data_IF_861686366081
#
_entry.id   IF_861686366081
#
_cell.length_a   1.000
_cell.length_b   1.000
_cell.length_c   1.000
_cell.angle_alpha   90.00
_cell.angle_beta   90.00
_cell.angle_gamma   90.00
#
_symmetry.space_group_name_H-M   'P 1'
#
loop_
_entity.id
_entity.type
_entity.pdbx_description
1 polymer ?
#
# COMPACT_ATOMS: atom_id res chain seq x y z
N UNK A 1 -11.81 -8.99 -3.90
CA UNK A 1 -11.91 -8.56 -4.93
C UNK A 1 -10.87 -8.38 -5.95
N UNK A 2 -11.94 -8.46 -7.59
CA UNK A 2 -10.81 -8.68 -8.56
C UNK A 2 -9.99 -7.33 -8.94
N UNK A 3 -9.39 -7.70 -9.47
CA UNK A 3 -7.81 -6.28 -9.98
C UNK A 3 -8.46 -4.78 -10.41
N UNK A 4 -9.94 -5.09 -11.03
CA UNK A 4 -10.29 -3.91 -11.67
C UNK A 4 -11.09 -2.69 -10.68
N UNK A 5 -10.75 -3.35 -9.13
CA UNK A 5 -11.31 -2.72 -8.44
C UNK A 5 -10.11 -1.36 -7.78
N UNK A 6 -8.86 -2.16 -8.22
CA UNK A 6 -7.50 -1.10 -7.37
C UNK A 6 -8.12 0.34 -7.96
N UNK A 7 -7.98 0.63 -8.96
CA UNK A 7 -8.10 1.91 -9.43
C UNK A 7 -9.01 2.97 -8.35
N UNK A 8 -10.54 2.44 -7.87
CA UNK A 8 -10.81 3.00 -7.23
C UNK A 8 -10.74 3.18 -5.60
N UNK A 9 -9.68 2.01 -5.05
CA UNK A 9 -9.24 2.00 -3.83
C UNK A 9 -8.42 2.74 -3.78
N UNK A 10 -7.48 3.02 -4.80
CA UNK A 10 -6.41 3.83 -4.61
C UNK A 10 -6.60 5.14 -4.95
N UNK A 11 -7.71 5.38 -5.79
CA UNK A 11 -8.63 6.79 -5.68
C UNK A 11 -9.22 7.45 -4.63
N UNK A 12 -9.85 6.39 -3.51
CA UNK A 12 -10.56 6.53 -2.19
C UNK A 12 -9.42 7.03 -1.23
N UNK A 13 -8.48 5.94 -1.08
CA UNK A 13 -7.79 6.02 0.01
C UNK A 13 -6.30 7.39 -0.32
N UNK A 14 -6.17 7.69 -1.05
CA UNK A 14 -5.00 8.69 -1.69
C UNK A 14 -6.18 10.10 -1.32
N UNK A 15 -7.05 10.32 -1.42
CA UNK A 15 -7.99 11.14 -1.33
C UNK A 15 -7.86 12.47 -1.85
N UNK A 16 -7.74 11.96 -3.53
CA UNK A 16 -7.15 12.69 -4.28
C UNK A 16 -5.47 13.49 -4.32
N UNK A 17 -4.89 12.99 -3.66
CA UNK A 17 -3.42 13.33 -3.36
C UNK A 17 -2.12 12.16 -4.65
N UNK A 18 -1.97 12.18 -4.96
CA UNK A 18 -0.94 11.67 -5.23
C UNK A 18 0.27 11.58 -3.72
N UNK A 19 1.79 11.22 -3.90
CA UNK A 19 2.31 11.24 -2.65
C UNK A 19 3.07 12.60 -2.54
N UNK A 20 3.79 12.81 -3.48
CA UNK A 20 4.16 14.12 -3.67
C UNK A 20 3.15 15.46 -3.44
N UNK A 21 1.97 15.82 -3.95
CA UNK A 21 1.15 16.85 -3.33
C UNK A 21 0.79 16.02 -1.99
N UNK A 22 0.60 15.41 -1.28
CA UNK A 22 0.72 14.38 -0.02
C UNK A 22 1.60 15.39 0.48
N UNK A 23 2.89 14.85 0.37
CA UNK A 23 3.99 15.49 1.23
C UNK A 23 3.82 17.39 0.93
N UNK A 24 3.96 17.88 -0.28
CA UNK A 24 4.00 19.33 -0.58
C UNK A 24 2.65 20.09 0.66
N UNK A 25 1.69 19.53 0.76
CA UNK A 25 0.72 19.99 1.68
C UNK A 25 0.69 19.23 3.14
N UNK A 26 1.68 18.89 3.38
CA UNK A 26 2.29 18.58 5.09
C UNK A 26 1.36 17.16 5.43
N UNK A 27 0.87 17.03 4.58
CA UNK A 27 0.14 15.88 5.55
C UNK A 27 0.47 14.12 5.44
N UNK A 28 2.11 13.96 5.06
CA UNK A 28 2.56 13.09 4.92
C UNK A 28 4.04 13.41 5.99
N UNK A 29 4.56 12.46 6.95
CA UNK A 29 5.48 12.08 7.83
C UNK A 29 7.12 12.02 7.12
N UNK A 30 7.89 12.69 7.35
CA UNK A 30 9.23 11.99 6.80
C UNK A 30 9.77 10.81 6.39
N UNK A 31 9.28 9.95 7.68
CA UNK A 31 9.63 8.68 7.83
C UNK A 31 9.24 8.20 6.41
N UNK A 32 7.70 8.59 6.31
CA UNK A 32 6.35 7.87 5.28
C UNK A 32 7.27 8.45 4.03
N UNK A 33 7.88 9.53 3.51
CA UNK A 33 8.50 9.82 2.69
C UNK A 33 10.10 9.34 2.22
N UNK A 34 10.16 8.97 3.12
CA UNK A 34 11.79 8.11 3.13
C UNK A 34 11.46 6.76 2.63
N UNK A 35 10.79 5.97 3.15
CA UNK A 35 10.09 4.87 2.87
C UNK A 35 9.62 4.61 1.25
N UNK A 36 8.84 5.62 1.34
CA UNK A 36 7.84 5.54 0.20
C UNK A 36 9.08 5.65 -1.14
N UNK A 37 10.15 7.08 -1.48
CA UNK A 37 10.50 7.29 -2.53
C UNK A 37 11.82 5.84 -2.27
N UNK A 38 12.23 5.28 -1.43
CA UNK A 38 12.88 4.37 -1.14
C UNK A 38 12.59 3.05 -1.75
N UNK A 39 11.73 2.64 -1.86
CA UNK A 39 10.47 1.77 -2.67
C UNK A 39 10.46 1.65 -4.18
N UNK A 40 9.89 3.05 -4.50
CA UNK A 40 9.79 3.59 -5.75
C UNK A 40 10.64 3.84 -6.32
N UNK A 41 12.00 4.26 -6.33
CA UNK A 41 13.45 4.49 -6.50
C UNK A 41 13.68 2.98 -7.08
N UNK A 42 13.59 2.33 -6.01
CA UNK A 42 14.27 0.37 -6.20
C UNK A 42 13.12 -0.76 -6.96
N UNK A 43 12.22 0.29 -7.23
CA UNK A 43 10.63 -1.03 -7.87
C UNK A 43 10.28 -1.96 -6.90
N UNK A 44 11.41 -3.01 -6.37
CA UNK A 44 10.82 -4.33 -5.67
C UNK A 44 12.07 -3.91 -4.53
N UNK A 45 11.45 -4.30 -2.67
CA UNK A 45 12.76 -3.93 -1.79
C UNK A 45 12.13 -5.00 -0.85
N UNK A 46 12.59 -6.04 0.03
CA UNK A 46 12.58 -6.92 0.94
C UNK A 46 12.45 -6.13 2.28
N UNK A 47 11.46 -6.25 2.87
CA UNK A 47 11.24 -5.36 3.91
C UNK A 47 12.56 -5.56 5.06
N UNK A 48 13.44 -6.63 4.91
CA UNK A 48 14.88 -6.44 5.93
C UNK A 48 15.63 -5.46 5.04
N UNK A 49 15.51 -5.25 4.03
CA UNK A 49 16.37 -4.58 3.19
C UNK A 49 16.29 -3.08 3.31
N UNK A 50 15.29 -2.70 3.33
CA UNK A 50 14.42 -1.37 3.90
C UNK A 50 14.73 -0.76 5.07
N UNK A 51 14.57 -1.59 6.30
CA UNK A 51 15.14 -1.79 7.59
C UNK A 51 16.83 -1.14 7.43
N UNK A 52 17.06 -1.74 6.80
CA UNK A 52 18.86 -1.73 6.96
C UNK A 52 18.76 -0.21 6.32
N UNK A 53 18.96 -0.15 4.84
CA UNK A 53 19.05 1.02 4.27
C UNK A 53 18.51 2.30 5.10
N UNK A 54 17.28 2.06 5.49
CA UNK A 54 16.81 3.56 6.87
C UNK A 54 17.07 3.78 7.90
N UNK A 55 17.71 2.64 8.27
CA UNK A 55 18.63 2.55 9.69
C UNK A 55 17.22 2.27 10.79
N UNK A 56 16.54 1.35 10.16
CA UNK A 56 15.46 0.92 11.45
C UNK A 56 16.00 -0.39 12.32
N UNK A 57 16.77 0.13 13.65
CA UNK A 57 17.08 -0.89 14.47
C UNK A 57 17.65 -0.33 15.40
N UNK A 58 17.74 -0.77 16.47
CA UNK A 58 18.27 -0.81 17.83
C UNK A 58 18.73 0.57 17.97
N UNK A 59 18.48 1.68 18.65
CA UNK A 59 19.70 2.67 18.80
C UNK A 59 19.57 3.21 17.48
N UNK A 60 18.78 3.25 16.11
CA UNK A 60 18.24 3.92 15.05
C UNK A 60 17.17 4.43 14.70
N UNK A 61 16.42 4.47 13.94
CA UNK A 61 14.68 4.78 13.70
C UNK A 61 14.19 3.59 14.40
N UNK A 62 12.97 4.50 14.46
CA UNK A 62 12.04 3.31 14.79
C UNK A 62 10.69 3.44 14.14
N UNK A 63 9.23 2.70 14.86
CA UNK A 63 8.50 2.77 14.30
C UNK A 63 8.13 2.33 12.56
N UNK A 64 8.83 2.05 12.06
CA UNK A 64 8.69 1.10 10.70
C UNK A 64 7.49 0.56 10.40
N UNK A 65 7.13 -0.26 11.31
CA UNK A 65 5.49 -1.16 10.83
C UNK A 65 4.40 0.35 10.93
N UNK A 66 4.61 1.05 12.27
CA UNK A 66 3.31 2.07 12.01
C UNK A 66 3.34 2.83 10.40
N UNK A 67 4.85 3.28 10.11
CA UNK A 67 4.87 4.11 8.87
C UNK A 67 4.14 2.92 7.76
N UNK A 68 4.70 2.13 7.78
CA UNK A 68 4.72 1.09 6.49
C UNK A 68 3.40 0.84 6.18
N UNK A 69 2.48 0.06 7.67
CA UNK A 69 0.96 0.20 7.49
C UNK A 69 0.65 1.32 7.01
N UNK A 70 0.68 2.55 7.31
CA UNK A 70 -0.11 3.43 6.83
C UNK A 70 0.46 3.88 5.24
N UNK A 71 1.40 3.71 4.64
CA UNK A 71 1.34 3.51 3.51
C UNK A 71 0.63 2.81 2.58
N UNK A 72 0.63 1.13 3.08
CA UNK A 72 -0.19 0.66 2.69
C UNK A 72 -1.77 1.05 2.68
N UNK A 73 -2.16 0.98 3.64
CA UNK A 73 -3.53 1.74 4.31
C UNK A 73 -3.75 2.53 3.27
N UNK A 74 -3.05 3.41 2.89
CA UNK A 74 -3.51 5.05 1.59
C UNK A 74 -2.94 4.27 0.48
N UNK A 75 -3.00 2.86 -0.09
CA UNK A 75 -2.64 2.64 -1.06
C UNK A 75 -1.58 3.31 -2.06
N UNK A 76 -0.42 3.46 -1.33
CA UNK A 76 0.55 3.94 -1.49
C UNK A 76 1.48 3.17 -1.88
N UNK A 77 2.08 1.91 -1.02
CA UNK A 77 2.65 0.87 -0.82
C UNK A 77 2.06 -0.87 -1.11
N UNK A 78 2.20 -1.71 -1.38
CA UNK A 78 1.70 -2.56 -1.72
C UNK A 78 2.65 -3.86 -1.34
N UNK A 79 2.38 -4.99 -0.80
CA UNK A 79 3.30 -6.10 -0.77
C UNK A 79 2.84 -6.54 -2.13
N UNK A 80 4.06 -7.31 -2.68
CA UNK A 80 4.16 -7.68 -3.94
C UNK A 80 4.59 -9.58 -3.87
N UNK A 81 5.12 -9.58 -2.93
CA UNK A 81 5.38 -11.18 -2.69
C UNK A 81 6.15 -11.45 -1.24
N UNK A 82 6.39 -12.68 -0.59
CA UNK A 82 6.47 -13.04 0.06
C UNK A 82 7.71 -13.79 -0.05
N UNK A 83 8.98 -13.75 0.29
CA UNK A 83 10.37 -14.00 -0.01
C UNK A 83 10.79 -15.26 1.04
N UNK A 84 11.28 -16.29 0.88
CA UNK A 84 11.39 -16.86 2.04
C UNK A 84 13.17 -17.61 1.65
N UNK A 85 13.66 -16.95 3.08
CA UNK A 85 15.16 -17.49 2.86
C UNK A 85 15.43 -18.94 2.73
N UNK A 86 16.93 -19.09 2.49
CA UNK A 86 17.01 -20.45 1.90
C UNK A 86 18.06 -20.87 3.12
N UNK A 87 18.26 -22.31 2.94
CA UNK A 87 19.52 -22.56 3.74
C UNK A 87 20.79 -22.81 3.24
N UNK A 88 21.87 -22.82 3.70
CA UNK A 88 23.16 -23.72 2.91
C UNK A 88 22.80 -24.47 1.66
N UNK A 89 21.52 -25.59 1.65
CA UNK A 89 21.63 -26.66 0.61
C UNK A 89 19.63 -25.82 0.13
N UNK A 90 19.63 -24.55 -0.15
CA UNK A 90 18.84 -24.14 -0.57
C UNK A 90 17.24 -24.20 -0.58
N UNK A 91 16.92 -24.83 0.75
CA UNK A 91 16.04 -25.08 1.18
C UNK A 91 14.98 -24.21 1.82
N UNK A 92 13.78 -23.65 1.62
CA UNK A 92 13.03 -22.76 2.64
C UNK A 92 13.57 -23.21 3.60
N UNK A 93 13.37 -21.44 4.60
CA UNK A 93 13.07 -21.71 6.14
C UNK A 93 12.44 -20.69 6.98
N UNK A 94 11.95 -20.99 8.11
CA UNK A 94 11.62 -19.55 8.73
C UNK A 94 10.37 -19.23 7.87
N UNK A 95 9.67 -17.48 8.52
CA UNK A 95 8.62 -16.96 7.86
C UNK A 95 8.75 -16.48 6.84
N UNK A 96 7.95 -16.41 5.54
CA UNK A 96 8.02 -15.48 4.50
C UNK A 96 8.43 -14.07 4.70
N UNK A 97 9.37 -13.33 3.89
CA UNK A 97 10.15 -11.64 4.24
C UNK A 97 8.95 -11.00 3.20
N UNK A 98 8.28 -10.35 3.52
CA UNK A 98 7.31 -9.47 2.49
C UNK A 98 8.50 -8.50 2.01
N UNK A 99 8.41 -8.31 0.44
CA UNK A 99 8.48 -8.02 -0.63
C UNK A 99 8.03 -6.38 -0.81
N UNK A 100 8.09 -5.70 -0.74
CA UNK A 100 7.38 -4.11 -1.13
C UNK A 100 7.71 -3.83 -2.37
N UNK A 101 6.42 -2.65 -3.19
CA UNK A 101 6.62 -2.21 -4.21
C UNK A 101 5.57 -1.04 -4.13
N UNK A 102 5.66 -0.01 -5.39
CA UNK A 102 4.12 0.76 -5.38
C UNK A 102 3.04 0.02 -6.27
N UNK A 103 2.34 0.31 -6.07
CA UNK A 103 1.02 -0.60 -7.17
C UNK A 103 1.38 0.03 -8.49
N UNK A 104 2.09 1.40 -8.74
CA UNK A 104 2.25 1.63 -10.15
C UNK A 104 3.32 0.64 -10.82
N UNK A 105 4.32 0.49 -9.97
CA UNK A 105 5.14 -0.47 -10.30
C UNK A 105 4.80 -1.77 -10.76
N UNK A 106 3.73 -2.25 -9.99
CA UNK A 106 2.73 -3.64 -10.22
C UNK A 106 1.81 -3.86 -11.35
N UNK A 107 1.15 -2.50 -11.43
CA UNK A 107 0.29 -2.50 -12.24
C UNK A 107 0.15 -1.75 -13.23
N UNK A 108 0.64 -0.69 -13.49
CA UNK A 108 1.15 0.45 -14.33
C UNK A 108 0.69 1.46 -13.72
N UNK A 109 1.24 2.74 -14.07
CA UNK A 109 0.97 4.02 -13.75
C UNK A 109 -0.47 4.82 -13.99
N UNK A 110 -0.60 4.03 -15.55
CA UNK A 110 -1.95 4.57 -16.23
C UNK A 110 -3.48 3.95 -15.78
N UNK A 111 -3.12 2.47 -15.11
CA UNK A 111 -4.28 1.54 -14.51
C UNK A 111 -4.28 2.05 -13.41
N UNK A 112 -3.33 2.55 -12.24
CA UNK A 112 -3.36 2.84 -11.35
C UNK A 112 -4.22 4.24 -10.90
N UNK A 113 -4.40 4.53 -11.65
CA UNK A 113 -4.63 6.65 -11.68
C UNK A 113 -5.70 6.48 -12.86
N UNK A 114 -6.34 5.58 -13.63
CA UNK A 114 -7.50 5.71 -14.31
C UNK A 114 -8.79 6.00 -13.58
N UNK A 115 -8.97 6.19 -12.41
CA UNK A 115 -9.69 6.31 -11.43
C UNK A 115 -9.41 8.13 -11.09
N UNK A 116 -8.22 8.53 -11.32
CA UNK A 116 -8.56 9.82 -10.68
C UNK A 116 -9.34 11.14 -11.30
N UNK A 117 -10.03 10.88 -12.67
CA UNK A 117 -11.03 11.47 -12.56
C UNK A 117 -12.38 11.45 -12.14
N UNK A 118 -12.38 10.75 -11.31
CA UNK A 118 -13.77 10.59 -10.42
C UNK A 118 -13.27 11.53 -8.97
N UNK A 119 -14.27 11.83 -8.64
CA UNK A 119 -13.93 12.41 -7.10
C UNK A 119 -13.71 11.03 -5.99
N UNK A 120 -13.49 11.33 -5.25
CA UNK A 120 -12.55 10.01 -4.34
C UNK A 120 -13.94 9.63 -3.87
N UNK A 121 -15.11 10.19 -3.25
CA UNK A 121 -16.40 9.58 -2.55
C UNK A 121 -16.90 9.18 -4.01
N UNK A 122 -17.51 9.61 -5.02
CA UNK A 122 -17.72 8.47 -6.09
C UNK A 122 -16.94 7.24 -5.96
N UNK A 123 -15.69 7.20 -6.28
CA UNK A 123 -14.89 5.82 -6.02
C UNK A 123 -15.26 4.81 -4.60
N UNK A 124 -15.56 5.76 -3.54
CA UNK A 124 -15.79 5.14 -2.07
C UNK A 124 -17.36 4.68 -2.78
N UNK A 125 -18.00 5.40 -3.20
CA UNK A 125 -19.89 4.92 -3.47
C UNK A 125 -20.12 3.33 -4.35
N UNK A 126 -19.07 3.52 -5.50
CA UNK A 126 -19.10 2.27 -6.63
C UNK A 126 -18.70 0.99 -6.30
N UNK A 127 -17.11 1.25 -5.19
CA UNK A 127 -16.75 0.17 -4.27
C UNK A 127 -17.82 -0.36 -3.28
N UNK A 128 -18.48 0.64 -2.18
CA UNK A 128 -19.64 0.15 -1.21
C UNK A 128 -20.74 -0.48 -2.32
N UNK A 129 -21.30 -0.02 -3.41
CA UNK A 129 -22.35 -0.73 -4.27
C UNK A 129 -21.77 -2.52 -4.57
N UNK A 130 -20.82 -2.42 -5.21
CA UNK A 130 -20.12 -3.33 -5.43
C UNK A 130 -20.31 -4.54 -4.00
N UNK A 131 -19.46 -4.25 -3.36
CA UNK A 131 -19.34 -4.75 -1.82
C UNK A 131 -20.59 -5.25 -1.70
N UNK A 132 -22.00 -4.50 -1.60
CA UNK A 132 -23.30 -4.78 -1.60
C UNK A 132 -23.91 -5.54 -1.72
N UNK A 133 -23.89 -5.71 -3.54
CA UNK A 133 -23.61 -6.25 -4.29
C UNK A 133 -23.53 -8.07 -3.51
N UNK A 134 -22.15 -8.13 -3.37
CA UNK A 134 -21.82 -9.50 -3.20
C UNK A 134 -22.36 -9.99 -1.53
N UNK A 135 -21.95 -8.99 -0.73
CA UNK A 135 -21.87 -9.20 0.40
C UNK A 135 -23.04 -8.78 1.18
N UNK A 136 -24.64 -8.92 0.63
CA UNK A 136 -26.20 -8.81 1.17
C UNK A 136 -26.25 -8.48 2.60
N UNK A 137 -25.89 -9.22 3.95
CA UNK A 137 -26.45 -9.75 4.92
C UNK A 137 -25.26 -8.78 5.66
N UNK A 138 -24.02 -8.07 4.81
CA UNK A 138 -23.22 -7.29 5.66
C UNK A 138 -23.75 -5.84 6.07
N UNK A 139 -23.37 -4.73 7.12
CA UNK A 139 -24.20 -3.95 7.45
C UNK A 139 -22.81 -2.78 6.75
N UNK A 140 -23.90 -1.75 6.45
CA UNK A 140 -22.98 -0.64 6.28
C UNK A 140 -21.61 -0.12 6.76
N UNK A 141 -21.47 -0.05 8.01
CA UNK A 141 -20.59 -0.10 8.36
C UNK A 141 -19.41 -1.16 8.72
N UNK A 142 -19.71 -2.82 8.64
CA UNK A 142 -19.10 -3.40 8.21
C UNK A 142 -18.39 -3.14 6.88
N UNK A 143 -18.92 -3.12 5.66
CA UNK A 143 -18.90 -2.57 4.39
C UNK A 143 -17.81 -0.85 4.49
N UNK A 144 -18.01 -0.41 5.12
CA UNK A 144 -16.86 1.07 4.82
C UNK A 144 -15.40 0.41 6.03
N UNK A 145 -15.57 -0.37 6.96
CA UNK A 145 -14.47 -0.76 7.14
C UNK A 145 -13.36 -1.95 6.54
N UNK A 146 -14.15 -2.55 5.44
CA UNK A 146 -13.27 -3.02 4.69
C UNK A 146 -12.75 -2.10 3.74
N UNK A 147 -13.24 -0.90 3.48
CA UNK A 147 -13.03 -0.11 2.40
C UNK A 147 -11.48 0.90 3.04
N UNK A 148 -11.92 1.44 4.31
CA UNK A 148 -10.99 1.72 5.04
C UNK A 148 -9.59 1.18 5.25
N UNK A 149 -10.05 -0.14 5.35
CA UNK A 149 -8.71 -1.31 5.38
C UNK A 149 -8.62 -1.59 6.80
#
# INVERSE_FOLDING_TARGET
>A
MSREWIPDFANFRRDGYDFDARWDDGLASYKDKELYETIADEGRMLSKRLKEALNYRKGGNTGFETCITRLQMQSYVCIADFVYMQDKYGRPYGWGVAEYATPEDLFGYDFITSAYQRDPQESKERILKHLQSRLPNATEMQLEKIIKG
#
